data_IF_533542170316
#
_entry.id   IF_533542170316
#
_cell.length_a   1.000
_cell.length_b   1.000
_cell.length_c   1.000
_cell.angle_alpha   90.00
_cell.angle_beta   90.00
_cell.angle_gamma   90.00
#
_symmetry.space_group_name_H-M   'P 1'
#
loop_
_entity.id
_entity.type
_entity.pdbx_description
1 polymer ?
#
# COMPACT_ATOMS: atom_id res chain seq x y z
N UNK A 1 -39.14 -35.06 24.11
CA UNK A 1 -37.88 -35.51 24.88
C UNK A 1 -37.31 -36.88 25.55
N UNK A 2 -37.04 -37.37 25.35
CA UNK A 2 -36.06 -38.28 26.15
C UNK A 2 -35.08 -39.15 25.17
N UNK A 3 -33.73 -38.75 25.36
CA UNK A 3 -33.18 -39.88 25.08
C UNK A 3 -31.86 -39.72 23.82
N UNK A 4 -31.61 -39.20 23.34
CA UNK A 4 -30.32 -39.12 22.49
C UNK A 4 -28.76 -38.73 23.01
N UNK A 5 -28.09 -40.01 22.81
CA UNK A 5 -27.18 -40.16 23.74
C UNK A 5 -25.70 -39.32 24.06
N UNK A 6 -25.95 -38.09 24.87
CA UNK A 6 -24.78 -37.64 25.77
C UNK A 6 -23.69 -38.65 25.51
N UNK A 7 -22.54 -38.49 24.23
CA UNK A 7 -21.35 -38.60 23.84
C UNK A 7 -20.38 -37.99 23.54
N UNK A 8 -20.00 -36.83 24.47
CA UNK A 8 -18.88 -35.75 23.94
C UNK A 8 -17.63 -36.38 23.17
N UNK A 9 -17.91 -35.38 21.88
CA UNK A 9 -16.90 -35.95 21.21
C UNK A 9 -15.89 -34.73 21.74
N UNK A 10 -14.35 -35.82 22.32
CA UNK A 10 -13.43 -34.59 22.35
C UNK A 10 -13.08 -33.73 21.56
N UNK A 11 -12.97 -32.92 21.14
CA UNK A 11 -13.17 -31.95 19.49
C UNK A 11 -11.74 -32.06 19.28
N UNK A 12 -10.14 -32.08 20.22
CA UNK A 12 -9.36 -32.82 19.50
C UNK A 12 -9.43 -34.18 19.03
N UNK A 13 -10.21 -35.17 19.71
CA UNK A 13 -10.09 -36.58 19.12
C UNK A 13 -10.93 -36.63 17.74
N UNK A 14 -12.04 -35.98 17.54
CA UNK A 14 -12.72 -35.65 16.01
C UNK A 14 -11.67 -35.31 15.28
N UNK A 15 -11.29 -34.29 15.09
CA UNK A 15 -10.41 -33.67 14.47
C UNK A 15 -8.37 -34.44 13.93
N UNK A 16 -8.55 -34.95 15.07
CA UNK A 16 -7.43 -35.92 14.82
C UNK A 16 -7.84 -37.34 13.89
N UNK A 17 -9.06 -37.74 14.11
CA UNK A 17 -9.97 -38.94 13.39
C UNK A 17 -10.39 -38.18 12.04
N UNK A 18 -10.33 -36.93 11.85
CA UNK A 18 -10.48 -36.65 10.22
C UNK A 18 -9.67 -36.43 9.38
N UNK A 19 -8.74 -36.07 10.19
CA UNK A 19 -7.02 -35.62 9.76
C UNK A 19 -6.35 -37.15 9.23
N UNK A 20 -6.74 -38.05 9.88
CA UNK A 20 -6.71 -39.57 9.51
C UNK A 20 -7.10 -40.23 8.43
N UNK A 21 -8.75 -39.42 8.56
CA UNK A 21 -9.22 -40.09 6.95
C UNK A 21 -8.33 -39.44 6.26
N UNK A 22 -8.93 -38.27 6.29
CA UNK A 22 -8.43 -37.25 5.01
C UNK A 22 -6.45 -38.01 4.63
N UNK A 23 -5.97 -38.27 5.33
CA UNK A 23 -4.67 -38.90 4.92
C UNK A 23 -4.83 -39.88 4.19
N UNK A 24 -5.97 -40.85 4.57
CA UNK A 24 -5.70 -42.37 4.02
C UNK A 24 -6.49 -42.40 2.79
N UNK A 25 -7.18 -41.05 2.27
CA UNK A 25 -8.01 -40.54 1.11
C UNK A 25 -6.85 -40.35 0.28
N UNK A 26 -5.80 -39.42 0.72
CA UNK A 26 -4.84 -38.48 -0.12
C UNK A 26 -3.86 -39.85 -0.39
N UNK A 27 -3.49 -40.74 -0.28
CA UNK A 27 -2.90 -42.11 -0.21
C UNK A 27 -3.58 -42.56 -1.33
N UNK A 28 -4.93 -42.64 -1.67
CA UNK A 28 -5.73 -43.25 -2.67
C UNK A 28 -6.40 -44.31 -2.40
N UNK A 29 -6.65 -44.77 -1.21
CA UNK A 29 -7.50 -45.69 -0.27
C UNK A 29 -9.04 -45.02 -0.47
N UNK A 30 -10.15 -46.59 -1.15
CA UNK A 30 -11.57 -46.19 -0.86
C UNK A 30 -11.66 -46.79 0.78
N UNK A 31 -12.56 -45.43 1.18
CA UNK A 31 -13.21 -45.91 2.66
C UNK A 31 -14.62 -46.75 2.11
N UNK A 32 -14.37 -47.98 2.70
CA UNK A 32 -15.94 -48.55 3.23
C UNK A 32 -17.45 -47.64 2.94
N UNK A 33 -18.30 -48.20 2.93
CA UNK A 33 -19.36 -47.33 2.72
C UNK A 33 -19.81 -46.82 4.47
N UNK A 34 -19.47 -47.75 5.27
CA UNK A 34 -19.77 -47.42 6.72
C UNK A 34 -18.77 -46.50 7.35
N UNK A 35 -17.13 -46.93 6.94
CA UNK A 35 -16.18 -45.93 6.88
C UNK A 35 -16.43 -44.00 6.47
N UNK A 36 -17.00 -44.21 5.39
CA UNK A 36 -17.35 -43.41 4.46
C UNK A 36 -17.89 -42.57 5.40
N UNK A 37 -19.48 -43.00 5.65
CA UNK A 37 -20.52 -42.69 6.44
C UNK A 37 -20.18 -41.51 7.86
N UNK A 38 -19.25 -41.95 8.54
CA UNK A 38 -18.61 -41.84 9.85
C UNK A 38 -17.50 -40.39 9.65
N UNK A 39 -16.72 -40.85 8.10
CA UNK A 39 -15.83 -39.31 7.49
C UNK A 39 -16.59 -38.40 6.89
N UNK A 40 -17.95 -38.84 6.66
CA UNK A 40 -18.73 -37.55 6.12
C UNK A 40 -19.77 -36.95 7.41
N UNK A 41 -19.81 -37.60 8.62
CA UNK A 41 -20.43 -36.95 9.69
C UNK A 41 -19.16 -36.07 10.37
N UNK A 42 -18.40 -36.60 10.65
CA UNK A 42 -16.93 -35.93 10.91
C UNK A 42 -17.02 -34.65 10.06
N UNK A 43 -16.71 -34.71 8.63
CA UNK A 43 -16.59 -33.65 8.39
C UNK A 43 -18.09 -32.64 8.13
N UNK A 44 -19.21 -32.68 8.21
CA UNK A 44 -19.83 -32.22 8.23
C UNK A 44 -20.38 -31.50 9.60
N UNK A 45 -19.75 -32.15 10.69
CA UNK A 45 -18.99 -31.92 12.24
C UNK A 45 -18.22 -30.61 12.09
N UNK A 46 -17.27 -30.69 11.44
CA UNK A 46 -15.69 -29.51 11.21
C UNK A 46 -16.43 -28.53 10.78
N UNK A 47 -17.44 -28.70 9.47
CA UNK A 47 -18.28 -27.57 8.69
C UNK A 47 -19.09 -26.97 9.81
N UNK A 48 -20.07 -27.56 10.31
CA UNK A 48 -20.69 -26.92 11.56
C UNK A 48 -19.94 -26.01 12.48
N UNK A 49 -18.56 -26.40 12.96
CA UNK A 49 -17.80 -25.98 13.66
C UNK A 49 -17.56 -24.77 13.00
N UNK A 50 -16.57 -24.49 11.79
CA UNK A 50 -16.29 -23.59 11.04
C UNK A 50 -17.67 -22.26 11.04
N UNK A 51 -18.40 -22.97 10.59
CA UNK A 51 -19.48 -21.50 10.12
C UNK A 51 -20.16 -21.40 11.36
N UNK A 52 -20.18 -22.00 12.70
CA UNK A 52 -20.58 -21.61 14.29
C UNK A 52 -19.28 -20.49 14.90
N UNK A 53 -18.08 -20.84 14.66
CA UNK A 53 -17.25 -19.85 14.53
C UNK A 53 -16.83 -18.16 13.65
N UNK A 54 -17.27 -18.48 12.53
CA UNK A 54 -17.33 -17.42 11.71
C UNK A 54 -18.61 -16.74 12.09
N UNK A 55 -20.01 -17.36 12.53
CA UNK A 55 -21.06 -16.70 12.78
C UNK A 55 -20.64 -15.84 14.27
N UNK A 56 -19.91 -16.71 15.53
CA UNK A 56 -19.11 -16.12 16.79
C UNK A 56 -18.52 -14.30 16.29
N UNK A 57 -17.68 -15.00 15.10
CA UNK A 57 -16.91 -13.78 14.88
C UNK A 57 -17.61 -12.72 14.01
N UNK A 58 -18.73 -12.81 13.65
CA UNK A 58 -19.74 -11.92 13.03
C UNK A 58 -20.82 -11.39 14.33
N UNK A 59 -20.73 -12.07 15.31
CA UNK A 59 -21.86 -11.33 16.58
C UNK A 59 -20.78 -10.77 16.92
N UNK A 60 -19.66 -10.85 17.17
CA UNK A 60 -18.51 -10.04 18.15
C UNK A 60 -18.24 -8.82 17.63
N UNK A 61 -18.09 -9.11 15.64
CA UNK A 61 -17.87 -7.82 15.14
C UNK A 61 -19.32 -6.92 15.08
N UNK A 62 -20.68 -7.66 14.63
CA UNK A 62 -21.64 -6.89 15.12
C UNK A 62 -21.80 -5.55 16.17
N UNK A 63 -21.40 -6.67 17.71
CA UNK A 63 -20.89 -6.03 18.75
C UNK A 63 -20.16 -4.39 19.40
N UNK A 64 -18.96 -5.00 18.34
CA UNK A 64 -17.82 -3.91 18.37
C UNK A 64 -18.55 -2.71 17.69
N UNK A 65 -19.30 -2.58 16.36
CA UNK A 65 -20.22 -1.80 15.47
C UNK A 65 -20.96 -1.16 16.24
N UNK A 66 -21.69 -1.87 17.48
CA UNK A 66 -22.81 -1.28 18.07
C UNK A 66 -22.24 -0.36 19.47
N UNK A 67 -20.95 -0.74 20.34
CA UNK A 67 -19.84 0.28 20.73
C UNK A 67 -19.85 1.81 20.10
N UNK A 68 -19.40 1.86 18.69
CA UNK A 68 -18.72 2.79 18.21
C UNK A 68 -19.81 3.76 17.81
N UNK A 69 -21.31 3.05 17.59
CA UNK A 69 -22.45 3.85 17.32
C UNK A 69 -22.51 5.33 18.57
N UNK A 70 -22.10 5.07 19.72
CA UNK A 70 -22.59 5.56 21.06
C UNK A 70 -21.15 7.10 21.49
N UNK A 71 -20.36 7.19 20.40
CA UNK A 71 -20.08 8.12 20.24
C UNK A 71 -20.33 9.25 19.22
N UNK A 72 -21.29 10.37 19.37
CA UNK A 72 -21.35 11.26 18.14
C UNK A 72 -20.31 12.26 18.29
N UNK A 73 -20.42 12.42 17.40
CA UNK A 73 -19.92 13.90 16.46
C UNK A 73 -18.73 13.60 16.00
N UNK A 74 -18.64 13.57 14.78
CA UNK A 74 -17.50 14.48 13.49
C UNK A 74 -18.33 14.96 12.55
N UNK A 75 -18.71 16.00 12.79
CA UNK A 75 -19.41 17.00 11.65
C UNK A 75 -18.78 17.20 10.51
N UNK A 76 -19.07 15.89 9.65
CA UNK A 76 -19.10 16.12 7.92
C UNK A 76 -20.15 17.07 7.59
N UNK A 77 -19.47 18.24 7.28
CA UNK A 77 -20.37 19.26 6.98
C UNK A 77 -20.43 19.43 5.46
N UNK A 78 -21.63 18.51 4.76
CA UNK A 78 -21.76 18.98 3.04
C UNK A 78 -22.76 17.73 2.90
N UNK A 79 -23.39 16.95 3.67
CA UNK A 79 -24.55 16.48 3.16
C UNK A 79 -25.46 16.89 3.60
N UNK A 80 -26.62 16.54 2.61
CA UNK A 80 -28.18 17.43 2.68
C UNK A 80 -28.89 16.35 3.72
N UNK A 81 -29.11 16.61 5.28
CA UNK A 81 -29.55 15.84 5.99
C UNK A 81 -30.61 14.95 5.64
N UNK A 82 -31.57 15.24 4.40
CA UNK A 82 -32.47 14.29 3.87
C UNK A 82 -31.86 13.12 3.33
N UNK A 83 -30.48 13.11 3.11
CA UNK A 83 -29.94 11.93 2.29
C UNK A 83 -29.67 10.73 3.12
N UNK A 84 -29.06 11.01 4.62
CA UNK A 84 -29.02 10.17 5.46
C UNK A 84 -29.45 9.00 5.96
N UNK A 85 -30.95 8.47 5.67
CA UNK A 85 -31.49 7.14 6.14
C UNK A 85 -31.27 6.49 4.97
N UNK A 86 -30.84 6.64 3.51
CA UNK A 86 -30.71 5.82 2.46
C UNK A 86 -29.19 4.89 2.86
N UNK A 87 -28.43 6.04 3.43
CA UNK A 87 -26.93 5.23 4.13
C UNK A 87 -27.41 4.66 5.24
N UNK A 88 -27.99 4.13 5.86
CA UNK A 88 -28.19 3.55 6.98
C UNK A 88 -28.84 1.63 6.97
N UNK A 89 -29.25 1.87 5.38
CA UNK A 89 -29.55 0.28 4.91
C UNK A 89 -28.29 -0.52 3.77
N UNK A 90 -27.07 0.07 3.98
CA UNK A 90 -26.36 -0.24 3.07
C UNK A 90 -25.39 -1.29 4.38
N UNK A 91 -25.45 -2.40 3.80
CA UNK A 91 -24.85 -3.75 4.57
C UNK A 91 -23.44 -3.14 4.44
N UNK A 92 -22.26 -2.22 5.38
CA UNK A 92 -21.36 -2.32 5.98
C UNK A 92 -20.31 -3.87 5.09
N UNK A 93 -19.79 -3.89 4.55
CA UNK A 93 -19.22 -4.60 4.38
C UNK A 93 -18.21 -5.37 5.34
N UNK A 94 -18.17 -6.36 5.60
CA UNK A 94 -17.80 -7.64 7.18
C UNK A 94 -16.17 -7.02 6.70
N UNK A 95 -15.35 -6.42 7.83
CA UNK A 95 -14.19 -5.72 7.78
C UNK A 95 -13.12 -7.10 7.58
N UNK A 96 -12.52 -7.61 6.47
CA UNK A 96 -12.07 -8.05 6.45
C UNK A 96 -11.14 -9.12 7.54
N UNK A 97 -11.36 -10.24 8.10
CA UNK A 97 -11.09 -10.81 9.30
C UNK A 97 -9.32 -11.15 9.03
N UNK A 98 -8.68 -10.82 9.56
CA UNK A 98 -7.07 -11.02 9.24
C UNK A 98 -6.57 -12.32 10.06
N UNK A 99 -6.44 -13.18 8.96
CA UNK A 99 -6.08 -14.37 9.09
C UNK A 99 -4.89 -14.76 10.22
N UNK A 100 -4.20 -15.74 10.91
CA UNK A 100 -3.06 -15.77 11.17
C UNK A 100 -1.99 -15.44 10.41
N UNK A 101 -1.91 -16.03 9.16
CA UNK A 101 -0.89 -15.66 8.61
C UNK A 101 -0.53 -14.79 7.50
N UNK A 102 -1.69 -13.87 7.77
CA UNK A 102 -2.08 -12.40 7.70
C UNK A 102 -1.15 -11.22 8.41
N UNK A 103 -1.48 -11.68 9.89
CA UNK A 103 -1.16 -11.20 11.05
C UNK A 103 0.91 -11.19 10.80
N UNK A 104 1.33 -12.75 10.24
CA UNK A 104 2.92 -13.10 10.16
C UNK A 104 3.30 -12.04 8.96
N UNK A 105 2.55 -12.43 7.90
CA UNK A 105 2.96 -11.60 6.66
C UNK A 105 2.90 -10.00 7.29
N UNK A 106 1.88 -9.43 7.94
CA UNK A 106 1.94 -8.07 8.42
C UNK A 106 3.16 -7.34 9.09
N UNK A 107 3.73 -8.81 10.00
CA UNK A 107 4.91 -8.66 11.02
C UNK A 107 6.22 -8.28 9.75
N UNK A 108 6.14 -9.52 9.37
CA UNK A 108 7.27 -9.87 7.76
C UNK A 108 7.25 -8.22 7.35
N UNK A 109 6.31 -7.86 6.73
CA UNK A 109 6.15 -6.12 6.10
C UNK A 109 6.78 -5.37 6.96
N UNK A 110 6.59 -5.24 8.32
CA UNK A 110 7.05 -3.91 8.69
C UNK A 110 8.14 -4.42 9.37
N UNK A 111 8.87 -5.45 9.46
CA UNK A 111 10.30 -5.58 9.40
C UNK A 111 10.79 -5.14 8.30
N UNK A 112 10.70 -5.34 6.95
CA UNK A 112 11.40 -5.39 5.90
C UNK A 112 10.86 -3.72 5.20
N UNK A 113 9.84 -3.50 5.68
CA UNK A 113 9.02 -1.62 5.02
C UNK A 113 10.29 -0.29 5.58
N UNK A 114 10.73 0.64 4.70
CA UNK A 114 11.41 1.33 5.36
C UNK A 114 10.93 2.10 6.42
N UNK A 115 11.51 2.46 7.01
CA UNK A 115 10.75 3.98 8.29
C UNK A 115 10.64 4.48 7.64
N UNK A 116 9.44 5.76 8.37
CA UNK A 116 8.62 6.61 8.33
C UNK A 116 9.51 8.00 7.79
N UNK A 117 10.61 7.88 8.53
CA UNK A 117 12.21 8.78 8.18
C UNK A 117 12.88 8.52 7.00
N UNK A 118 13.18 7.44 6.87
CA UNK A 118 13.41 7.33 5.49
C UNK A 118 13.18 7.29 4.30
N UNK A 119 11.25 7.52 4.00
CA UNK A 119 10.90 7.30 3.14
C UNK A 119 10.73 9.46 3.03
N UNK A 120 10.44 10.00 4.20
CA UNK A 120 10.70 11.24 3.88
C UNK A 120 12.13 11.51 3.34
N UNK A 121 13.25 11.23 3.62
CA UNK A 121 14.57 11.22 3.16
C UNK A 121 14.79 11.11 1.73
N UNK A 122 13.83 9.90 1.43
CA UNK A 122 14.08 9.35 0.04
C UNK A 122 12.93 10.62 -0.87
N UNK A 123 12.10 10.97 -0.08
CA UNK A 123 11.00 12.18 -0.81
C UNK A 123 11.58 13.34 -1.10
N UNK A 124 12.47 13.82 0.05
CA UNK A 124 13.45 15.07 0.25
C UNK A 124 14.70 15.38 -0.77
N UNK A 125 14.93 13.87 -0.93
CA UNK A 125 16.31 13.94 -1.82
C UNK A 125 15.35 14.04 -3.27
N UNK A 126 14.72 13.21 -3.62
CA UNK A 126 13.83 13.22 -4.92
C UNK A 126 13.14 14.01 -5.95
N UNK A 127 13.02 15.16 -4.40
CA UNK A 127 12.01 16.50 -4.97
C UNK A 127 13.28 17.54 -5.12
N UNK A 128 14.03 17.81 -4.36
CA UNK A 128 15.76 17.95 -4.65
C UNK A 128 16.24 18.00 -5.82
N UNK A 129 16.15 16.67 -6.15
CA UNK A 129 16.94 16.65 -7.34
C UNK A 129 15.86 16.79 -8.85
N UNK A 130 14.65 16.60 -8.63
CA UNK A 130 13.76 17.02 -9.66
C UNK A 130 13.41 18.68 -9.79
N UNK A 131 13.96 19.52 -8.56
CA UNK A 131 13.98 20.94 -8.55
C UNK A 131 15.03 21.43 -9.05
N UNK A 132 16.20 20.78 -8.84
CA UNK A 132 17.66 21.21 -9.58
C UNK A 132 17.56 20.42 -10.62
N UNK A 133 16.81 19.76 -11.81
CA UNK A 133 16.87 19.21 -13.32
C UNK A 133 16.01 20.55 -13.54
N UNK A 134 14.87 20.94 -12.67
CA UNK A 134 14.26 21.94 -13.51
C UNK A 134 14.36 23.20 -13.92
N UNK A 135 15.72 23.43 -12.74
CA UNK A 135 16.41 24.51 -12.82
C UNK A 135 17.32 24.57 -13.83
N UNK A 136 17.94 23.59 -14.40
CA UNK A 136 18.92 23.10 -15.26
C UNK A 136 17.89 23.20 -16.35
N UNK A 137 17.09 22.88 -16.56
CA UNK A 137 16.29 23.14 -17.74
C UNK A 137 16.22 24.43 -17.96
N UNK A 138 15.46 25.37 -17.44
CA UNK A 138 15.44 26.29 -17.40
C UNK A 138 16.75 27.32 -17.63
N UNK A 139 18.01 26.66 -17.05
CA UNK A 139 19.31 27.54 -18.13
C UNK A 139 19.17 27.22 -19.37
N UNK A 140 19.27 26.23 -20.09
CA UNK A 140 19.50 25.39 -21.17
C UNK A 140 18.71 25.86 -21.56
N UNK A 141 17.33 26.19 -21.71
CA UNK A 141 15.99 26.74 -22.78
C UNK A 141 16.60 28.41 -22.88
N UNK A 142 16.84 28.61 -21.71
CA UNK A 142 17.21 30.25 -21.75
C UNK A 142 17.84 30.86 -22.86
N UNK A 143 17.20 31.67 -23.60
CA UNK A 143 17.63 32.17 -24.90
C UNK A 143 18.72 33.05 -24.84
N UNK A 144 20.94 32.80 -25.30
CA UNK A 144 21.65 33.91 -24.84
C UNK A 144 20.79 35.29 -25.65
N UNK A 145 21.06 36.15 -24.33
CA UNK A 145 20.73 37.45 -24.84
C UNK A 145 21.02 38.17 -26.02
N UNK A 146 20.07 37.82 -27.41
CA UNK A 146 19.96 38.68 -28.29
C UNK A 146 18.31 38.93 -28.80
N UNK A 147 17.77 39.43 -28.33
CA UNK A 147 17.03 39.89 -29.02
C UNK A 147 15.39 39.64 -28.35
N UNK A 148 14.30 40.54 -27.85
CA UNK A 148 12.99 40.99 -27.82
C UNK A 148 12.30 40.54 -26.42
N UNK A 149 11.91 41.30 -25.56
CA UNK A 149 11.40 41.16 -23.96
C UNK A 149 10.04 40.58 -24.57
N UNK A 150 8.98 40.47 -25.25
CA UNK A 150 7.65 40.46 -25.25
C UNK A 150 7.16 38.81 -25.83
N UNK A 151 7.66 37.96 -25.54
CA UNK A 151 7.24 36.72 -25.60
C UNK A 151 6.95 35.84 -23.93
N UNK A 152 6.71 36.70 -22.48
CA UNK A 152 6.83 35.85 -21.63
C UNK A 152 5.86 35.03 -20.84
N UNK A 153 4.89 35.05 -21.74
CA UNK A 153 3.82 33.99 -21.58
C UNK A 153 3.14 33.14 -23.21
N UNK A 154 2.91 32.43 -22.97
CA UNK A 154 2.94 31.02 -23.90
C UNK A 154 3.99 30.52 -24.96
N UNK A 155 5.11 30.17 -24.52
CA UNK A 155 5.58 29.02 -25.24
C UNK A 155 5.40 27.99 -24.84
N UNK A 156 4.20 27.15 -26.11
CA UNK A 156 3.83 25.96 -26.05
C UNK A 156 5.04 25.06 -26.23
N UNK A 157 4.92 23.96 -25.23
CA UNK A 157 6.08 23.12 -24.51
C UNK A 157 6.75 22.11 -25.69
N UNK A 158 6.62 22.64 -27.29
CA UNK A 158 7.47 21.66 -27.89
C UNK A 158 8.66 21.82 -28.64
N UNK A 159 9.30 22.93 -27.89
CA UNK A 159 11.08 23.18 -28.17
C UNK A 159 11.60 22.84 -27.38
N UNK A 160 10.91 22.97 -26.10
CA UNK A 160 12.14 22.21 -24.84
C UNK A 160 13.02 21.26 -25.04
N UNK A 161 14.66 21.38 -24.96
CA UNK A 161 15.37 20.59 -25.22
C UNK A 161 14.86 19.90 -23.83
N UNK A 162 14.80 19.48 -22.97
CA UNK A 162 14.91 18.84 -21.56
C UNK A 162 13.02 18.51 -21.49
N UNK A 163 12.26 17.73 -21.25
CA UNK A 163 10.56 17.80 -21.46
C UNK A 163 10.00 17.78 -19.79
N UNK A 164 11.07 16.65 -19.41
CA UNK A 164 10.78 16.36 -17.95
C UNK A 164 11.13 15.16 -17.47
N UNK A 165 10.96 15.03 -16.14
CA UNK A 165 11.87 14.25 -15.23
C UNK A 165 10.93 13.33 -14.35
N UNK A 166 10.64 12.05 -15.11
CA UNK A 166 10.10 10.70 -14.31
C UNK A 166 10.64 10.07 -12.94
N UNK A 167 10.01 9.55 -11.85
CA UNK A 167 10.01 8.58 -11.14
C UNK A 167 10.23 7.18 -11.72
N UNK A 168 11.28 6.34 -11.41
CA UNK A 168 11.05 5.26 -12.20
C UNK A 168 11.67 4.18 -11.52
N UNK A 169 11.63 2.75 -11.66
CA UNK A 169 12.19 1.82 -10.31
C UNK A 169 11.21 1.80 -9.20
N UNK A 170 11.52 1.39 -7.78
CA UNK A 170 11.09 1.03 -6.73
C UNK A 170 10.61 2.52 -6.45
N UNK A 171 11.15 3.64 -6.31
CA UNK A 171 10.57 4.67 -6.02
C UNK A 171 8.88 4.52 -6.61
N UNK A 172 9.13 4.32 -7.86
CA UNK A 172 7.53 4.77 -8.62
C UNK A 172 6.86 3.92 -8.13
N UNK A 173 6.80 2.47 -7.65
CA UNK A 173 6.40 1.38 -7.03
C UNK A 173 5.63 1.10 -5.66
N UNK A 174 6.70 2.15 -5.16
CA UNK A 174 6.23 1.98 -3.64
C UNK A 174 6.69 0.69 -2.98
N UNK A 175 7.68 0.13 -3.91
CA UNK A 175 8.68 -1.13 -3.33
C UNK A 175 9.92 -1.00 -2.62
N UNK A 176 10.27 0.35 -2.16
CA UNK A 176 11.79 0.23 -1.17
C UNK A 176 11.45 -0.81 -0.05
N UNK A 177 12.83 -1.41 0.10
CA UNK A 177 13.13 -1.90 1.41
C UNK A 177 13.79 -1.19 1.69
N UNK A 178 13.85 -1.90 3.28
CA UNK A 178 14.92 -1.10 4.35
C UNK A 178 16.46 -1.45 3.64
N UNK A 179 17.64 -0.56 3.74
CA UNK A 179 18.75 -0.81 3.33
C UNK A 179 18.50 -0.12 2.07
N UNK A 180 17.80 -0.18 1.18
CA UNK A 180 17.78 0.40 -1.08
C UNK A 180 18.32 1.95 -0.59
N UNK A 181 19.46 1.99 -1.15
CA UNK A 181 20.73 3.27 -1.33
C UNK A 181 20.60 3.71 -2.65
N UNK A 182 19.09 3.30 -3.46
CA UNK A 182 19.35 3.17 -4.93
C UNK A 182 17.84 3.82 -5.34
N UNK A 183 18.01 5.01 -6.04
CA UNK A 183 16.70 5.84 -6.50
C UNK A 183 17.68 5.58 -7.89
N UNK A 184 16.27 5.89 -8.74
CA UNK A 184 16.00 6.10 -10.21
C UNK A 184 15.17 7.21 -10.86
N UNK A 185 15.51 8.03 -11.67
CA UNK A 185 14.92 8.92 -12.20
C UNK A 185 15.46 9.23 -13.95
N UNK A 186 14.58 9.10 -14.69
CA UNK A 186 14.50 9.51 -16.04
C UNK A 186 14.31 10.88 -16.75
N UNK A 187 15.42 10.93 -17.31
CA UNK A 187 15.09 12.53 -17.47
C UNK A 187 14.60 12.07 -19.27
N UNK A 188 14.14 13.07 -19.46
CA UNK A 188 13.45 13.15 -21.01
C UNK A 188 14.13 14.01 -21.78
N UNK A 189 14.19 13.94 -22.93
CA UNK A 189 14.63 14.83 -24.14
C UNK A 189 13.99 15.21 -25.36
N UNK A 190 13.43 16.13 -26.09
CA UNK A 190 12.94 16.50 -27.20
C UNK A 190 13.65 15.55 -28.66
N UNK A 191 15.15 15.80 -28.22
CA UNK A 191 16.01 15.29 -29.14
C UNK A 191 17.11 13.91 -28.87
N UNK A 192 17.43 13.24 -29.82
CA UNK A 192 18.66 12.11 -29.14
C UNK A 192 19.49 12.64 -28.34
N UNK A 193 19.46 12.28 -26.99
CA UNK A 193 20.54 12.80 -26.36
C UNK A 193 22.13 12.88 -26.87
N UNK A 194 23.04 13.94 -26.85
CA UNK A 194 24.16 13.79 -27.18
C UNK A 194 25.09 14.08 -25.47
N UNK A 195 26.47 13.49 -25.94
CA UNK A 195 27.44 13.90 -25.28
C UNK A 195 27.63 14.54 -24.09
N UNK A 196 27.43 15.50 -25.25
CA UNK A 196 27.57 17.15 -25.03
C UNK A 196 26.63 17.82 -23.85
N UNK A 197 25.37 17.74 -24.46
CA UNK A 197 24.05 17.79 -23.60
C UNK A 197 23.99 17.25 -22.42
N UNK A 198 24.73 15.54 -21.97
CA UNK A 198 24.81 15.23 -20.97
C UNK A 198 25.49 15.50 -20.08
N UNK A 199 26.89 16.56 -20.28
CA UNK A 199 27.92 16.97 -19.61
C UNK A 199 27.19 18.22 -18.89
N UNK A 200 26.26 19.01 -20.13
CA UNK A 200 26.09 20.83 -19.98
C UNK A 200 25.35 19.85 -18.44
N UNK A 201 24.68 19.17 -18.74
CA UNK A 201 23.42 18.78 -17.73
C UNK A 201 24.16 18.12 -16.47
N UNK A 202 24.74 17.68 -16.03
CA UNK A 202 25.50 17.09 -15.12
C UNK A 202 26.88 18.03 -14.37
N UNK A 203 26.94 19.44 -15.22
CA UNK A 203 27.59 20.71 -14.95
C UNK A 203 26.52 21.67 -14.22
N UNK A 204 25.46 21.68 -14.58
CA UNK A 204 24.38 22.32 -14.10
C UNK A 204 23.53 22.13 -13.20
N UNK A 205 23.35 20.69 -12.99
CA UNK A 205 23.00 19.82 -12.04
C UNK A 205 24.10 19.52 -10.89
N UNK A 206 24.78 19.55 -10.93
CA UNK A 206 26.34 19.66 -9.78
C UNK A 206 25.62 21.41 -8.92
N UNK A 207 26.36 22.11 -9.90
CA UNK A 207 25.84 23.54 -9.73
C UNK A 207 24.47 23.88 -8.85
N UNK A 208 23.25 23.18 -8.96
CA UNK A 208 21.72 23.24 -8.55
C UNK A 208 21.91 22.48 -7.34
N UNK A 209 22.41 21.73 -7.25
CA UNK A 209 22.45 21.10 -6.13
C UNK A 209 23.05 21.51 -4.82
N UNK A 210 24.43 22.08 -5.04
CA UNK A 210 24.86 22.80 -4.13
C UNK A 210 24.34 24.25 -3.51
N UNK A 211 23.66 24.90 -4.26
CA UNK A 211 23.31 25.75 -4.26
C UNK A 211 21.65 25.20 -3.27
N UNK A 212 21.18 23.78 -3.49
CA UNK A 212 19.42 23.12 -3.00
C UNK A 212 19.80 23.01 -1.66
N UNK A 213 21.15 22.17 -1.77
CA UNK A 213 21.35 21.66 -0.41
C UNK A 213 21.84 23.02 0.65
N UNK A 214 22.57 24.12 0.49
CA UNK A 214 23.17 25.07 1.16
C UNK A 214 21.37 25.70 1.88
N UNK A 215 20.77 26.18 0.78
CA UNK A 215 19.55 26.50 1.43
C UNK A 215 18.46 25.77 2.22
N UNK A 216 18.37 24.39 2.02
CA UNK A 216 17.48 23.35 2.76
C UNK A 216 18.25 23.65 4.13
N UNK A 217 19.83 23.27 3.91
CA UNK A 217 20.32 23.03 5.65
C UNK A 217 20.42 25.08 6.07
N UNK A 218 20.27 25.78 5.62
CA UNK A 218 19.49 27.24 6.11
C UNK A 218 18.41 27.43 6.65
N UNK A 219 17.40 26.77 5.81
CA UNK A 219 15.85 26.67 6.40
C UNK A 219 15.77 25.64 7.84
N UNK A 220 16.35 24.64 7.64
CA UNK A 220 16.49 23.85 8.68
C UNK A 220 17.02 24.55 10.13
N UNK A 221 17.93 25.27 9.90
CA UNK A 221 18.69 25.88 11.16
C UNK A 221 17.91 27.46 11.41
N UNK A 222 16.50 27.75 11.07
CA UNK A 222 15.91 29.13 10.96
C UNK A 222 14.19 28.43 11.97
N UNK A 223 13.84 27.97 12.51
CA UNK A 223 13.04 27.03 13.27
C UNK A 223 13.65 26.94 14.32
N UNK A 224 14.58 27.81 15.41
CA UNK A 224 14.23 27.83 17.23
C UNK A 224 13.83 29.78 17.54
N UNK A 225 12.63 29.66 17.53
CA UNK A 225 12.42 30.90 18.41
C UNK A 225 10.97 30.57 18.82
#
# INVERSE_FOLDING_TARGET
>A
MAAVHLLGWDEQQAYDELLYWDSVIQRGHRLLPEDYDRYEELRYWYDCLCYEEELRQYHEYVASIGTVEEKPQVEVTGIPKELLPLCRNYPVAPPKHISAHDRIVMAKHSEVYPSAEDLEAVQTIVSHVECALKAASDQIDAPKADGDPAKAESADSKDRVLRGVMRVGLVAKGLLLKGDAKLELVLMCSNKPTVALLKQVAEKLSEQLEVGIRTTVHFVGALDL
#
